data_IF_417710397638
#
_entry.id   IF_417710397638
#
_cell.length_a   1.000
_cell.length_b   1.000
_cell.length_c   1.000
_cell.angle_alpha   90.00
_cell.angle_beta   90.00
_cell.angle_gamma   90.00
#
_symmetry.space_group_name_H-M   'P 1'
#
loop_
_entity.id
_entity.type
_entity.pdbx_description
1 polymer ?
#
# COMPACT_ATOMS: atom_id res chain seq x y z
N UNK A 1 14.83 -8.41 -2.08
CA UNK A 1 14.04 -7.19 -1.98
C UNK A 1 12.40 -7.65 -1.75
N UNK A 2 11.57 -6.97 -0.28
CA UNK A 2 10.16 -7.24 -0.85
C UNK A 2 9.11 -7.59 -2.24
N UNK A 3 8.51 -8.09 -2.16
CA UNK A 3 7.63 -7.84 -3.08
C UNK A 3 6.33 -6.95 -2.90
N UNK A 4 6.32 -6.15 -3.83
CA UNK A 4 5.42 -5.00 -3.70
C UNK A 4 3.99 -5.86 -3.91
N UNK A 5 3.77 -6.80 -4.83
CA UNK A 5 2.45 -6.96 -4.94
C UNK A 5 1.75 -7.68 -3.42
N UNK A 6 2.88 -8.83 -2.75
CA UNK A 6 2.74 -9.19 -1.42
C UNK A 6 1.96 -8.19 -0.97
N UNK A 7 2.90 -7.12 -0.55
CA UNK A 7 2.47 -5.99 0.69
C UNK A 7 1.29 -5.36 0.29
N UNK A 8 1.57 -5.05 -0.68
CA UNK A 8 -0.57 -5.09 -1.43
C UNK A 8 -1.44 -5.55 -0.57
N UNK A 9 -1.07 -6.66 -1.05
CA UNK A 9 -1.89 -8.00 -0.54
C UNK A 9 -2.52 -7.71 1.08
N UNK A 10 -1.61 -8.04 1.90
CA UNK A 10 -1.44 -7.43 3.33
C UNK A 10 -1.92 -5.99 3.58
N UNK A 11 -1.37 -4.95 2.90
CA UNK A 11 -2.36 -4.26 3.08
C UNK A 11 -3.90 -3.96 3.03
N UNK A 12 -4.40 -4.45 1.65
CA UNK A 12 -5.70 -4.49 1.53
C UNK A 12 -6.22 -5.46 3.02
N UNK A 13 -5.90 -6.22 3.43
CA UNK A 13 -6.31 -7.52 3.80
C UNK A 13 -6.93 -6.61 5.52
N UNK A 14 -6.08 -5.58 5.75
CA UNK A 14 -6.19 -5.06 7.07
C UNK A 14 -7.41 -3.83 6.99
N UNK A 15 -7.61 -3.81 5.99
CA UNK A 15 -8.03 -2.35 5.64
C UNK A 15 -10.15 -2.68 5.77
N UNK A 16 -10.85 -2.28 6.61
CA UNK A 16 -12.13 -2.03 7.02
C UNK A 16 -12.83 -2.27 5.31
N UNK A 17 -13.49 -2.88 4.55
CA UNK A 17 -14.03 -2.41 3.45
C UNK A 17 -15.11 -1.30 3.19
N UNK A 18 -15.62 -1.30 4.52
CA UNK A 18 -16.60 0.25 4.50
C UNK A 18 -15.65 1.30 4.63
N UNK A 19 -14.59 1.41 4.87
CA UNK A 19 -13.90 2.50 5.86
C UNK A 19 -12.79 3.24 4.41
N UNK A 20 -12.25 1.96 3.78
CA UNK A 20 -11.02 2.13 3.03
C UNK A 20 -11.34 1.99 1.63
N UNK A 21 -12.62 1.48 1.54
CA UNK A 21 -13.02 1.42 -0.10
C UNK A 21 -12.28 1.91 -0.86
N UNK A 22 -11.73 2.93 -1.23
CA UNK A 22 -11.07 4.46 -2.16
C UNK A 22 -9.48 3.29 -2.29
N UNK A 23 -8.77 3.56 -0.78
CA UNK A 23 -7.68 3.25 -0.80
C UNK A 23 -7.90 1.68 -1.39
N UNK A 24 -8.68 0.64 -0.98
CA UNK A 24 -8.29 -0.52 -1.43
C UNK A 24 -8.54 -0.86 -3.19
N UNK A 25 -9.27 0.18 -3.57
CA UNK A 25 -9.51 0.51 -4.98
C UNK A 25 -8.40 0.37 -6.01
N UNK A 26 -7.68 1.99 -5.39
CA UNK A 26 -6.19 2.00 -5.46
C UNK A 26 -5.21 1.49 -5.67
N UNK A 27 -5.37 0.49 -4.55
CA UNK A 27 -3.92 -0.27 -4.22
C UNK A 27 -4.42 -1.68 -5.16
N UNK A 28 -5.51 -2.17 -5.63
CA UNK A 28 -5.80 -3.02 -6.38
C UNK A 28 -5.32 -2.19 -8.11
N UNK A 29 -5.97 -1.56 -8.27
CA UNK A 29 -5.13 -1.01 -9.86
C UNK A 29 -3.69 -0.74 -9.52
N UNK A 30 -3.24 -0.25 -8.77
CA UNK A 30 -1.62 -0.46 -8.91
C UNK A 30 -0.76 -1.98 -8.38
N UNK A 31 -1.79 -2.56 -8.22
CA UNK A 31 -1.17 -4.02 -8.27
C UNK A 31 -1.40 -4.86 -9.39
N UNK A 32 -2.57 -4.29 -10.15
CA UNK A 32 -3.19 -4.89 -11.69
C UNK A 32 -2.02 -4.32 -12.49
N UNK A 33 -2.15 -3.21 -12.44
CA UNK A 33 -0.54 -2.58 -13.44
C UNK A 33 0.66 -2.81 -13.09
N UNK A 34 1.14 -3.49 -12.54
CA UNK A 34 2.84 -4.22 -11.98
C UNK A 34 2.52 -5.21 -12.70
N UNK A 35 1.56 -5.83 -13.19
CA UNK A 35 1.94 -7.35 -14.08
C UNK A 35 2.10 -7.14 -15.15
N UNK A 36 1.64 -6.22 -15.89
CA UNK A 36 2.17 -5.93 -16.98
C UNK A 36 3.36 -4.74 -17.90
N UNK A 37 4.40 -4.48 -16.36
CA UNK A 37 5.83 -3.34 -16.93
C UNK A 37 6.51 -4.19 -16.24
N UNK A 38 7.79 -3.63 -17.16
CA UNK A 38 9.18 -4.39 -17.02
C UNK A 38 10.02 -4.39 -15.34
N UNK A 39 10.58 -5.46 -15.27
CA UNK A 39 11.49 -5.44 -14.03
C UNK A 39 12.59 -4.01 -13.81
N UNK A 40 12.50 -3.45 -14.48
CA UNK A 40 13.14 -2.06 -14.49
C UNK A 40 12.56 -0.61 -13.33
N UNK A 41 11.35 -1.00 -14.07
CA UNK A 41 10.01 -0.18 -13.19
C UNK A 41 9.98 -0.51 -12.10
N UNK A 42 10.30 -1.52 -11.45
CA UNK A 42 10.21 -1.71 -9.82
C UNK A 42 10.21 -0.33 -8.95
N UNK A 43 11.38 0.16 -8.86
CA UNK A 43 11.93 1.09 -8.33
C UNK A 43 10.52 2.25 -8.25
N UNK A 44 10.35 2.35 -9.37
CA UNK A 44 8.92 3.43 -9.83
C UNK A 44 7.81 3.23 -9.03
N UNK A 45 7.47 2.06 -8.95
CA UNK A 45 6.52 1.14 -8.21
C UNK A 45 5.81 1.30 -7.27
N UNK A 46 7.18 1.24 -6.40
CA UNK A 46 7.44 1.68 -4.85
C UNK A 46 6.99 3.09 -4.31
N UNK A 47 7.88 3.99 -5.61
CA UNK A 47 7.56 5.20 -4.92
C UNK A 47 6.04 5.55 -5.47
N UNK A 48 4.90 5.20 -6.66
CA UNK A 48 3.59 5.59 -6.56
C UNK A 48 2.84 4.87 -5.80
N UNK A 49 3.09 3.78 -5.44
CA UNK A 49 2.46 3.28 -3.94
C UNK A 49 2.79 3.95 -2.64
N UNK A 50 4.07 4.54 -2.49
CA UNK A 50 4.09 5.39 -1.20
C UNK A 50 3.23 6.76 -1.75
N UNK A 51 3.24 7.33 -2.27
CA UNK A 51 2.65 8.72 -3.24
C UNK A 51 1.11 8.34 -2.92
N UNK A 52 0.78 6.79 -3.63
CA UNK A 52 -0.80 6.91 -3.00
C UNK A 52 -1.33 6.43 -1.45
N UNK A 53 -0.38 6.18 -0.86
CA UNK A 53 -0.63 5.82 1.01
C UNK A 53 -0.25 7.31 1.43
N UNK A 54 1.02 8.13 1.03
CA UNK A 54 0.14 9.68 1.60
C UNK A 54 -0.85 10.44 1.27
N UNK A 55 -1.30 10.03 0.15
CA UNK A 55 -2.56 11.08 -0.33
C UNK A 55 -3.34 9.90 0.27
N UNK A 56 -3.97 9.42 0.90
CA UNK A 56 -4.93 8.77 1.58
C UNK A 56 -5.01 8.82 2.76
N UNK A 57 -4.00 8.27 3.57
CA UNK A 57 -3.22 8.22 5.04
C UNK A 57 -2.61 9.39 5.61
N UNK A 58 -2.53 10.52 4.54
CA UNK A 58 -1.60 11.56 5.11
C UNK A 58 -0.20 11.31 5.38
N UNK A 59 1.19 12.14 5.35
CA UNK A 59 2.29 12.16 5.78
C UNK A 59 2.55 12.07 7.13
N UNK A 60 1.69 12.04 7.78
CA UNK A 60 1.60 11.93 9.21
C UNK A 60 1.78 10.14 9.72
N UNK A 61 2.56 10.12 10.99
CA UNK A 61 2.43 8.97 11.39
C UNK A 61 1.31 8.37 11.86
N UNK A 62 0.23 7.41 11.80
CA UNK A 62 -0.90 6.77 12.49
C UNK A 62 -0.70 6.10 13.08
N UNK A 63 -1.77 6.69 14.67
CA UNK A 63 -1.03 5.67 16.04
C UNK A 63 -1.80 4.95 16.16
N UNK A 64 -2.93 4.46 15.15
CA UNK A 64 -3.87 3.70 16.21
C UNK A 64 -4.85 3.09 14.80
N UNK A 65 -5.73 2.31 15.22
CA UNK A 65 -6.67 1.49 14.11
C UNK A 65 -5.82 0.74 12.61
N UNK A 66 -7.11 0.65 12.15
CA UNK A 66 -6.59 -0.26 10.69
C UNK A 66 -5.47 0.48 9.73
N UNK A 67 -4.97 2.03 9.92
CA UNK A 67 -4.19 3.47 9.18
C UNK A 67 -3.00 3.00 9.49
N UNK A 68 -2.32 3.12 11.22
CA UNK A 68 -1.77 1.98 11.65
C UNK A 68 -0.49 1.05 11.19
N UNK A 69 -1.89 -0.08 11.22
CA UNK A 69 -1.54 -1.37 10.63
C UNK A 69 -1.10 -1.50 9.02
N UNK A 70 -1.16 -0.30 8.00
CA UNK A 70 -1.06 0.02 7.05
C UNK A 70 0.58 0.10 6.64
N UNK A 71 0.37 1.18 7.68
CA UNK A 71 1.64 1.70 7.13
C UNK A 71 2.66 1.21 8.28
N UNK A 72 2.61 0.60 9.02
CA UNK A 72 3.69 -0.71 9.65
C UNK A 72 3.84 -1.86 8.95
N UNK A 73 2.63 -2.33 7.79
CA UNK A 73 3.19 -2.97 7.07
C UNK A 73 4.50 -2.74 5.72
N UNK A 74 3.28 -1.29 5.57
CA UNK A 74 4.14 -0.48 4.30
C UNK A 74 5.57 -0.37 4.29
N UNK A 75 5.91 0.29 5.81
CA UNK A 75 7.36 0.00 6.66
C UNK A 75 8.44 -0.69 7.24
N UNK A 76 7.70 -2.61 7.09
CA UNK A 76 7.81 -3.73 7.61
C UNK A 76 8.14 -3.69 9.02
N UNK A 77 7.80 -2.83 9.98
CA UNK A 77 7.39 -2.57 11.23
C UNK A 77 6.63 -3.70 11.81
N UNK A 78 6.50 -4.82 12.30
CA UNK A 78 5.85 -5.77 12.66
C UNK A 78 5.59 -5.15 14.21
N UNK A 79 4.63 -4.36 14.21
CA UNK A 79 4.10 -4.06 15.97
C UNK A 79 3.41 -4.89 16.63
#
# INVERSE_FOLDING_TARGET
MRDLGKVIDEMIAVIPPTEGEVLISRLKAQKESFLFSAPELVGMRWGVTAECLAEELGNVRQTEGWKKTVQDIWMNRRS
#
